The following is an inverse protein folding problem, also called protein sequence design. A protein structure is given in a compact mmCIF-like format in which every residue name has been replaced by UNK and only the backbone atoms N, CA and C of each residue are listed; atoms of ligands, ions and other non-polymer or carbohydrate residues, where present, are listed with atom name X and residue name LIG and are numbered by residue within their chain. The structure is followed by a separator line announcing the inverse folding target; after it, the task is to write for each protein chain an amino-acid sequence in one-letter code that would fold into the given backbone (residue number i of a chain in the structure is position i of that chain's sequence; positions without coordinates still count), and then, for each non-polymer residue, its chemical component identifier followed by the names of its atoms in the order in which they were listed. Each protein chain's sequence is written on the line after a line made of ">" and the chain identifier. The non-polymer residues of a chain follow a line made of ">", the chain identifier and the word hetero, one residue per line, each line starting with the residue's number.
data_IF_803345784175
#
_entry.id   IF_803345784175
#
_cell.length_a   1.000
_cell.length_b   1.000
_cell.length_c   1.000
_cell.angle_alpha   90.00
_cell.angle_beta   90.00
_cell.angle_gamma   90.00
#
_symmetry.space_group_name_H-M   'P 1'
#
loop_
_entity.id
_entity.type
_entity.pdbx_description
1 polymer ?
#
# COMPACT_ATOMS: atom_id res chain seq x y z
N UNK A 1 -62.42 -10.53 -2.42
CA UNK A 1 -61.16 -11.64 -2.17
C UNK A 1 -60.01 -11.50 -2.49
N UNK A 2 -59.31 -10.84 -1.64
CA UNK A 2 -57.70 -11.45 -1.38
C UNK A 2 -56.70 -11.06 -2.68
N UNK A 3 -56.84 -9.77 -3.55
CA UNK A 3 -55.81 -10.10 -4.81
C UNK A 3 -54.47 -9.45 -4.41
N UNK A 4 -53.93 -9.19 -2.62
CA UNK A 4 -52.53 -8.15 -2.04
C UNK A 4 -52.13 -9.71 -1.54
N UNK A 5 -53.04 -10.93 -0.72
CA UNK A 5 -52.34 -12.23 -0.44
C UNK A 5 -51.74 -13.16 -1.59
N UNK A 6 -52.57 -12.84 -2.74
CA UNK A 6 -52.06 -13.61 -4.22
C UNK A 6 -50.61 -13.23 -4.78
N UNK A 7 -50.35 -12.00 -4.67
CA UNK A 7 -49.18 -11.75 -5.05
C UNK A 7 -48.17 -11.69 -4.10
N UNK A 8 -48.28 -11.42 -2.83
CA UNK A 8 -47.42 -12.11 -1.54
C UNK A 8 -46.57 -13.09 -1.74
N UNK A 9 -47.14 -14.33 -1.93
CA UNK A 9 -46.52 -15.68 -2.01
C UNK A 9 -45.36 -15.63 -2.99
N UNK A 10 -45.09 -14.59 -3.96
CA UNK A 10 -44.32 -14.06 -5.40
C UNK A 10 -43.48 -13.12 -4.72
N UNK A 11 -44.00 -11.95 -4.27
CA UNK A 11 -43.05 -11.16 -3.79
C UNK A 11 -42.26 -11.50 -2.56
N UNK A 12 -42.73 -12.17 -1.80
CA UNK A 12 -41.92 -12.64 -0.52
C UNK A 12 -40.32 -13.16 -1.32
N UNK A 13 -40.47 -14.17 -1.86
CA UNK A 13 -39.05 -15.04 -2.30
C UNK A 13 -38.37 -14.15 -3.05
N UNK A 14 -39.20 -13.36 -4.46
CA UNK A 14 -38.28 -12.14 -5.38
C UNK A 14 -37.30 -11.49 -3.81
N UNK A 15 -37.94 -10.68 -3.04
CA UNK A 15 -37.24 -9.84 -2.06
C UNK A 15 -36.10 -10.67 -1.57
N UNK A 16 -36.73 -12.02 -0.62
CA UNK A 16 -35.74 -12.99 -0.63
C UNK A 16 -34.64 -13.23 -1.27
N UNK A 17 -34.38 -13.08 -2.03
CA UNK A 17 -33.57 -13.46 -3.04
C UNK A 17 -32.79 -12.07 -3.90
N UNK A 18 -33.14 -11.34 -3.70
CA UNK A 18 -32.38 -9.83 -3.88
C UNK A 18 -31.62 -9.29 -2.29
N UNK A 19 -32.54 -9.94 -1.41
CA UNK A 19 -31.71 -9.52 0.10
C UNK A 19 -30.27 -10.70 0.19
N UNK A 20 -30.40 -11.95 -0.29
CA UNK A 20 -29.58 -13.21 -0.66
C UNK A 20 -28.47 -12.01 -1.49
N UNK A 21 -28.96 -11.64 -2.84
CA UNK A 21 -27.62 -10.96 -3.95
C UNK A 21 -27.04 -10.01 -3.44
N UNK A 22 -27.90 -9.50 -2.14
CA UNK A 22 -27.49 -8.06 -1.96
C UNK A 22 -26.49 -8.06 -1.30
N UNK A 23 -26.62 -9.45 0.19
CA UNK A 23 -25.70 -9.97 0.91
C UNK A 23 -24.54 -10.36 0.13
N UNK A 24 -24.46 -11.48 -0.68
CA UNK A 24 -23.77 -11.97 -1.66
C UNK A 24 -22.46 -10.63 -2.09
N UNK A 25 -23.14 -9.49 -2.85
CA UNK A 25 -22.43 -9.03 -3.06
C UNK A 25 -21.93 -7.87 -2.41
N UNK A 26 -22.36 -7.66 -1.48
CA UNK A 26 -21.72 -6.69 0.27
C UNK A 26 -20.32 -7.71 0.37
N UNK A 27 -20.51 -8.73 0.69
CA UNK A 27 -19.65 -9.71 1.18
C UNK A 27 -18.05 -9.93 0.08
N UNK A 28 -18.79 -10.10 -1.36
CA UNK A 28 -17.75 -10.11 -2.09
C UNK A 28 -16.88 -8.62 -2.26
N UNK A 29 -17.71 -7.45 -1.93
CA UNK A 29 -17.18 -6.92 -1.93
C UNK A 29 -16.23 -5.78 -1.08
N UNK A 30 -16.54 -6.49 0.47
CA UNK A 30 -15.68 -6.43 1.66
C UNK A 30 -14.63 -7.46 1.45
N UNK A 31 -14.70 -8.39 1.05
CA UNK A 31 -13.35 -9.33 1.09
C UNK A 31 -12.93 -8.87 -0.42
N UNK A 32 -13.21 -8.91 -1.71
CA UNK A 32 -12.43 -8.30 -2.08
C UNK A 32 -12.02 -6.85 -2.56
N UNK A 33 -12.48 -6.22 -1.82
CA UNK A 33 -11.67 -4.85 -2.37
C UNK A 33 -11.95 -3.93 -0.76
N UNK A 34 -12.71 -4.52 0.27
CA UNK A 34 -12.05 -3.27 1.38
C UNK A 34 -10.92 -3.85 2.29
N UNK A 35 -10.63 -5.39 1.94
CA UNK A 35 -9.88 -5.84 2.65
C UNK A 35 -8.43 -6.06 1.95
N UNK A 36 -7.82 -5.02 1.48
CA UNK A 36 -6.59 -4.99 0.81
C UNK A 36 -5.48 -4.27 0.96
N UNK A 37 -4.21 -3.83 1.72
CA UNK A 37 -3.28 -2.90 1.98
C UNK A 37 -3.25 -2.34 0.61
N UNK A 38 -3.04 -1.01 0.86
CA UNK A 38 -2.32 -0.30 -0.41
C UNK A 38 -1.62 1.11 0.07
N UNK A 39 -0.56 1.06 -0.90
CA UNK A 39 0.53 2.49 -1.17
C UNK A 39 0.25 2.94 -2.28
N UNK A 40 -0.98 2.88 -3.14
CA UNK A 40 -0.99 4.09 -4.25
C UNK A 40 -1.40 4.90 -4.48
N UNK A 41 -0.98 6.25 -2.92
CA UNK A 41 -1.66 6.98 -2.68
C UNK A 41 -0.04 7.62 -2.97
N UNK A 42 0.22 8.93 -3.87
CA UNK A 42 1.16 9.52 -4.19
C UNK A 42 1.31 10.92 -3.26
N UNK A 43 0.21 11.08 -2.46
CA UNK A 43 0.57 12.11 -1.64
C UNK A 43 1.51 11.80 -0.09
N UNK A 44 1.40 10.20 0.00
CA UNK A 44 2.04 9.82 1.36
C UNK A 44 3.24 8.88 0.51
N UNK A 45 3.35 8.41 -0.19
CA UNK A 45 4.09 7.35 -1.29
C UNK A 45 5.26 8.29 -1.79
N UNK A 46 6.18 8.72 -1.53
CA UNK A 46 6.63 9.70 -2.23
C UNK A 46 8.51 9.48 -2.46
N UNK A 47 9.07 9.36 -3.45
CA UNK A 47 10.64 9.51 -3.14
C UNK A 47 10.89 11.00 -3.68
N UNK A 48 11.88 11.67 -2.84
CA UNK A 48 12.33 12.77 -2.40
C UNK A 48 13.58 12.86 -2.71
N UNK A 49 14.45 13.79 -2.45
CA UNK A 49 16.21 13.80 -2.79
C UNK A 49 16.46 14.90 -2.54
N UNK A 50 17.82 15.28 -1.72
CA UNK A 50 18.04 16.50 -1.22
C UNK A 50 19.61 16.37 -2.10
N UNK A 51 20.21 17.28 -2.43
CA UNK A 51 19.95 18.68 -2.64
C UNK A 51 19.03 18.31 -4.09
N UNK A 52 17.73 18.98 -3.99
CA UNK A 52 17.07 19.10 -5.38
C UNK A 52 17.16 19.60 -6.44
N UNK A 53 18.45 20.26 -6.89
CA UNK A 53 18.77 20.74 -8.34
C UNK A 53 20.48 20.35 -8.23
N UNK A 54 20.99 21.15 -9.42
CA UNK A 54 22.42 20.39 -10.06
C UNK A 54 23.02 20.11 -9.12
N UNK A 55 23.67 19.03 -8.94
CA UNK A 55 24.48 18.24 -8.09
C UNK A 55 26.04 17.98 -9.24
N UNK A 56 27.19 18.30 -8.38
CA UNK A 56 28.78 18.06 -9.08
C UNK A 56 29.17 16.53 -8.67
N UNK A 57 30.23 16.08 -9.52
CA UNK A 57 30.65 14.83 -8.69
C UNK A 57 31.52 15.26 -7.40
N UNK A 58 31.71 14.20 -6.38
CA UNK A 58 31.65 14.12 -5.16
C UNK A 58 30.81 15.05 -3.99
N UNK A 59 29.61 15.74 -4.50
CA UNK A 59 28.48 15.75 -4.01
C UNK A 59 27.35 14.90 -3.52
N UNK A 60 27.10 14.87 -1.71
CA UNK A 60 26.40 13.81 -1.48
C UNK A 60 25.40 13.70 -1.77
N UNK A 61 24.22 13.41 -1.96
CA UNK A 61 22.69 13.14 -2.11
C UNK A 61 22.08 11.98 -1.60
N UNK A 62 21.46 12.89 -0.78
CA UNK A 62 20.35 12.50 0.48
C UNK A 62 19.00 11.83 0.12
N UNK A 63 18.53 10.82 -0.58
CA UNK A 63 17.27 9.64 -1.30
C UNK A 63 15.90 9.60 0.20
N UNK A 64 15.54 10.42 0.53
CA UNK A 64 14.12 9.92 1.04
C UNK A 64 12.63 9.07 0.68
N UNK A 65 12.24 7.97 1.01
CA UNK A 65 11.49 7.11 0.69
C UNK A 65 10.33 7.24 2.07
N UNK A 66 9.18 8.55 1.79
CA UNK A 66 8.08 8.53 2.74
C UNK A 66 6.95 7.16 2.35
N UNK A 67 6.35 6.49 3.14
CA UNK A 67 5.07 5.11 3.14
C UNK A 67 4.60 4.93 3.70
N UNK A 68 3.37 5.14 3.64
CA UNK A 68 2.17 4.84 4.49
C UNK A 68 1.15 3.79 3.63
N UNK A 69 1.01 2.92 4.67
CA UNK A 69 -0.33 1.54 4.40
C UNK A 69 -1.67 2.66 4.35
N UNK A 70 -2.35 3.02 3.45
CA UNK A 70 -3.58 3.24 2.84
C UNK A 70 -4.85 2.89 2.94
N UNK A 71 -4.61 1.06 3.05
CA UNK A 71 -5.20 0.35 3.01
C UNK A 71 -5.85 -0.55 4.59
N UNK A 72 -6.67 -1.26 4.71
CA UNK A 72 -7.42 -1.78 5.82
C UNK A 72 -7.15 -3.12 6.24
N UNK A 73 -6.02 -3.74 6.01
CA UNK A 73 -5.15 -4.59 6.45
C UNK A 73 -3.40 -4.37 6.81
N UNK A 74 -3.30 -4.80 7.86
CA UNK A 74 -1.89 -5.02 8.40
C UNK A 74 -0.96 -5.70 7.26
N UNK A 75 0.11 -4.81 6.88
CA UNK A 75 1.04 -5.74 5.74
C UNK A 75 1.78 -6.42 6.21
N UNK A 76 2.30 -7.77 6.72
CA UNK A 76 3.05 -8.29 7.41
C UNK A 76 4.56 -8.00 6.56
N UNK A 77 5.78 -8.15 7.31
CA UNK A 77 7.26 -8.34 6.97
C UNK A 77 7.27 -7.18 5.86
N UNK A 78 6.76 -6.21 6.13
CA UNK A 78 6.92 -5.09 5.28
C UNK A 78 8.42 -4.44 5.10
N UNK A 79 8.74 -4.50 3.33
CA UNK A 79 10.13 -4.25 3.00
C UNK A 79 10.13 -3.31 2.26
N UNK A 80 11.25 -2.45 2.05
CA UNK A 80 11.56 -1.43 0.85
C UNK A 80 12.97 -1.81 0.25
N UNK A 81 13.02 -2.11 -0.74
CA UNK A 81 13.79 -2.12 -2.41
C UNK A 81 13.95 -1.68 -2.73
N UNK A 82 15.11 -0.87 -2.79
CA UNK A 82 15.72 0.09 -3.87
C UNK A 82 16.81 -0.27 -4.73
N UNK A 83 17.36 0.68 -5.35
CA UNK A 83 18.77 0.82 -6.23
C UNK A 83 19.15 2.26 -5.96
N UNK A 84 20.47 1.93 -5.79
CA UNK A 84 21.51 3.07 -5.82
C UNK A 84 21.63 3.78 -7.36
N UNK A 85 21.47 4.71 -7.40
CA UNK A 85 21.42 5.34 -8.53
C UNK A 85 22.38 5.16 -9.39
N UNK A 86 22.57 4.84 -10.67
CA UNK A 86 23.78 5.46 -11.33
C UNK A 86 24.86 6.26 -11.18
N UNK A 87 26.14 6.16 -11.15
CA UNK A 87 27.25 7.40 -11.06
C UNK A 87 27.10 7.73 -9.61
N UNK A 88 26.21 7.16 -8.66
CA UNK A 88 26.58 7.56 -7.01
C UNK A 88 27.25 6.06 -6.43
N UNK A 89 27.87 6.64 -5.18
CA UNK A 89 28.35 5.42 -4.21
C UNK A 89 27.17 5.72 -2.99
N UNK A 90 26.90 3.91 -2.91
CA UNK A 90 26.34 4.19 -1.20
C UNK A 90 27.21 4.68 -0.01
N UNK A 91 26.46 5.39 0.84
CA UNK A 91 27.67 5.94 1.74
C UNK A 91 26.39 5.30 2.91
N UNK A 92 25.45 5.46 3.36
CA UNK A 92 24.49 5.25 4.64
C UNK A 92 23.18 5.19 4.40
N UNK A 93 22.57 4.43 5.46
CA UNK A 93 20.97 4.45 5.11
C UNK A 93 20.58 4.21 6.82
N UNK A 94 19.54 5.21 6.83
CA UNK A 94 18.28 5.28 8.32
C UNK A 94 17.00 4.92 8.16
N UNK A 95 16.78 4.04 8.71
CA UNK A 95 17.55 2.93 9.68
C UNK A 95 18.32 2.30 8.74
N UNK A 96 19.11 1.32 9.34
CA UNK A 96 20.10 0.62 8.22
C UNK A 96 19.35 -0.65 8.03
N UNK A 97 20.42 -0.49 6.15
CA UNK A 97 19.76 -1.45 5.27
C UNK A 97 20.68 -2.18 5.22
N UNK A 98 20.07 -3.19 4.64
CA UNK A 98 21.68 -4.15 3.55
C UNK A 98 21.32 -4.18 2.54
N UNK A 99 22.78 -3.30 2.25
CA UNK A 99 23.33 -3.13 0.94
C UNK A 99 23.90 -4.48 -0.18
N UNK A 100 22.85 -4.57 -0.80
CA UNK A 100 23.93 -5.87 -1.85
C UNK A 100 24.79 -5.35 -2.82
N UNK A 101 26.09 -5.66 -2.83
CA UNK A 101 26.90 -4.83 -4.03
C UNK A 101 26.77 -5.74 -5.28
N UNK A 102 26.62 -7.20 -5.68
CA UNK A 102 26.00 -7.43 -6.72
C UNK A 102 24.90 -6.95 -7.94
N UNK A 103 23.86 -6.56 -6.82
CA UNK A 103 22.94 -6.30 -7.29
C UNK A 103 22.96 -4.77 -7.49
N UNK A 104 23.63 -3.74 -7.18
CA UNK A 104 23.47 -2.47 -6.14
C UNK A 104 22.26 -2.58 -6.07
N UNK A 105 21.60 -3.19 -4.79
CA UNK A 105 20.17 -2.67 -4.36
C UNK A 105 20.51 -2.57 -2.62
N UNK A 106 19.58 -1.61 -1.92
CA UNK A 106 19.17 -1.61 -0.23
C UNK A 106 18.13 -2.06 -0.22
N UNK A 107 18.01 -2.90 0.56
CA UNK A 107 16.96 -4.19 1.59
C UNK A 107 16.67 -3.25 2.65
N UNK A 108 15.51 -2.55 3.05
CA UNK A 108 14.81 -1.97 4.50
C UNK A 108 14.21 -3.06 4.79
N UNK A 109 14.21 -3.41 6.11
CA UNK A 109 13.13 -4.22 7.09
C UNK A 109 12.18 -3.27 7.97
N UNK A 110 11.09 -3.07 7.31
CA UNK A 110 10.42 -1.96 8.26
C UNK A 110 9.52 -2.85 9.39
N UNK A 111 9.36 -4.34 9.07
CA UNK A 111 8.59 -4.87 9.73
C UNK A 111 7.11 -5.19 9.70
N UNK A 112 6.00 -5.36 10.63
CA UNK A 112 5.00 -5.13 10.65
C UNK A 112 4.40 -3.87 10.27
N UNK A 113 3.07 -3.58 9.00
CA UNK A 113 3.06 -2.36 8.90
C UNK A 113 1.43 -2.44 9.22
N UNK A 114 0.83 -1.68 10.36
CA UNK A 114 -0.96 -1.23 10.70
C UNK A 114 -1.11 -0.49 9.41
N UNK A 115 -2.74 -1.07 9.22
CA UNK A 115 -3.57 0.00 8.37
C UNK A 115 -3.06 1.55 8.71
N UNK A 116 -3.21 2.44 8.17
CA UNK A 116 -2.53 4.09 8.23
C UNK A 116 -1.46 3.80 8.46
N UNK A 117 -0.89 3.22 9.08
CA UNK A 117 0.70 3.37 9.67
C UNK A 117 1.92 4.12 8.60
N UNK A 118 2.49 4.75 8.91
CA UNK A 118 3.37 5.46 8.42
C UNK A 118 4.88 5.57 8.39
N UNK A 119 6.22 5.99 7.80
CA UNK A 119 7.42 6.14 7.96
C UNK A 119 7.79 6.45 7.27
N UNK A 120 9.60 6.69 7.05
CA UNK A 120 10.43 6.85 5.92
C UNK A 120 11.64 6.26 6.40
N UNK A 121 12.10 6.19 5.29
CA UNK A 121 13.82 5.68 4.87
C UNK A 121 14.30 6.55 4.41
N UNK A 122 16.37 6.45 4.42
CA UNK A 122 16.65 7.42 3.94
C UNK A 122 17.76 6.85 3.63
N UNK A 123 18.66 6.94 2.58
CA UNK A 123 20.25 6.98 2.20
C UNK A 123 20.75 7.75 0.98
N UNK A 124 22.30 7.95 1.81
CA UNK A 124 22.98 8.50 0.93
C UNK A 124 24.07 7.48 -0.08
#
# INVERSE_FOLDING_TARGET
>A
MNNKKRNLWIIIPVLVVFFIVSAILGYYFYFFYYLKPSFESDQFNEVSQTPNSRVKPGDEITYTIDYKNTGNLTVFEFLIKTKIPDNTEFVSAVPAAVFNKSDNTLLFRIGDLNKNESGKVSFS
#
